data_IF_284428713411
#
_entry.id   IF_284428713411
#
_cell.length_a   1.000
_cell.length_b   1.000
_cell.length_c   1.000
_cell.angle_alpha   90.00
_cell.angle_beta   90.00
_cell.angle_gamma   90.00
#
_symmetry.space_group_name_H-M   'P 1'
#
loop_
_entity.id
_entity.type
_entity.pdbx_description
1 polymer ?
#
# COMPACT_ATOMS: atom_id res chain seq x y z
N UNK A 1 -7.08 20.84 -20.78
CA UNK A 1 -6.81 19.79 -20.65
C UNK A 1 -6.23 18.63 -21.65
N UNK A 2 -5.16 18.29 -21.79
CA UNK A 2 -4.98 17.01 -22.67
C UNK A 2 -5.72 16.03 -22.23
N UNK A 3 -6.89 14.89 -22.66
CA UNK A 3 -7.51 13.77 -21.69
C UNK A 3 -6.19 12.89 -22.02
N UNK A 4 -5.43 12.17 -20.79
CA UNK A 4 -4.94 11.20 -20.99
C UNK A 4 -6.20 9.96 -21.23
N UNK A 5 -5.14 9.24 -22.46
CA UNK A 5 -6.17 8.05 -23.06
C UNK A 5 -5.08 7.13 -21.98
N UNK A 6 -6.00 6.27 -21.67
CA UNK A 6 -4.81 4.98 -20.80
C UNK A 6 -4.63 4.39 -22.21
N UNK A 7 -3.73 3.02 -21.47
CA UNK A 7 -3.57 2.12 -22.37
C UNK A 7 -4.67 1.34 -22.19
N UNK A 8 -4.95 0.41 -23.12
CA UNK A 8 -5.40 -0.71 -23.29
C UNK A 8 -5.37 -1.48 -22.04
N UNK A 9 -6.35 -2.14 -21.06
CA UNK A 9 -6.03 -2.89 -20.11
C UNK A 9 -5.21 -4.40 -20.08
N UNK A 10 -5.75 -5.11 -21.81
CA UNK A 10 -5.31 -6.81 -21.79
C UNK A 10 -3.92 -6.11 -22.10
N UNK A 11 -3.31 -5.14 -23.22
CA UNK A 11 -1.60 -4.82 -23.04
C UNK A 11 -1.21 -4.43 -21.90
N UNK A 12 -1.56 -3.68 -21.45
CA UNK A 12 -0.92 -3.00 -19.82
C UNK A 12 -0.53 -4.29 -18.91
N UNK A 13 -1.45 -5.23 -19.03
CA UNK A 13 -1.40 -6.66 -18.06
C UNK A 13 -0.29 -7.16 -18.75
N UNK A 14 -0.32 -7.45 -19.92
CA UNK A 14 0.87 -8.25 -20.86
C UNK A 14 1.91 -7.67 -20.71
N UNK A 15 2.26 -6.46 -20.79
CA UNK A 15 3.39 -5.70 -20.65
C UNK A 15 4.17 -5.67 -19.35
N UNK A 16 3.22 -5.49 -18.19
CA UNK A 16 3.68 -5.60 -16.73
C UNK A 16 3.91 -7.00 -16.69
N UNK A 17 3.35 -8.29 -17.11
CA UNK A 17 4.05 -9.49 -16.95
C UNK A 17 5.52 -10.24 -17.32
N UNK A 18 5.37 -9.35 -18.59
CA UNK A 18 6.62 -9.50 -19.43
C UNK A 18 7.66 -9.08 -18.71
N UNK A 19 7.13 -7.11 -18.29
CA UNK A 19 8.20 -6.80 -17.08
C UNK A 19 8.75 -7.84 -16.17
N UNK A 20 7.72 -8.05 -15.44
CA UNK A 20 7.90 -8.64 -13.90
C UNK A 20 8.94 -10.22 -14.44
N UNK A 21 8.55 -10.62 -15.55
CA UNK A 21 8.97 -11.89 -15.67
C UNK A 21 10.48 -11.95 -16.06
N UNK A 22 10.83 -10.59 -16.48
CA UNK A 22 12.58 -10.38 -18.02
C UNK A 22 13.10 -9.63 -16.57
N UNK A 23 12.61 -9.10 -15.29
CA UNK A 23 13.28 -8.91 -14.24
C UNK A 23 13.26 -9.46 -12.98
N UNK A 24 12.69 -10.40 -12.42
CA UNK A 24 12.70 -10.97 -11.34
C UNK A 24 12.42 -12.38 -11.65
N UNK A 25 12.22 -13.26 -12.61
CA UNK A 25 12.25 -14.52 -13.08
C UNK A 25 10.70 -14.77 -12.70
N UNK A 26 10.27 -16.07 -13.24
CA UNK A 26 9.16 -16.50 -13.23
C UNK A 26 8.11 -16.55 -12.36
N UNK A 27 9.21 -17.50 -11.12
CA UNK A 27 9.32 -17.68 -9.27
C UNK A 27 8.81 -16.46 -8.87
N UNK A 28 9.72 -15.17 -8.33
CA UNK A 28 9.59 -14.15 -7.52
C UNK A 28 8.29 -13.49 -8.57
N UNK A 29 8.30 -13.47 -9.83
CA UNK A 29 7.49 -12.92 -10.07
C UNK A 29 5.49 -12.93 -9.66
N UNK A 30 5.88 -13.95 -10.04
CA UNK A 30 4.40 -14.98 -9.21
C UNK A 30 4.26 -14.75 -8.08
N UNK A 31 5.26 -15.00 -7.24
CA UNK A 31 5.06 -14.32 -5.79
C UNK A 31 4.91 -13.15 -5.46
N UNK A 32 5.63 -11.83 -6.34
CA UNK A 32 4.94 -10.63 -5.85
C UNK A 32 3.30 -10.57 -6.98
N UNK A 33 3.05 -11.01 -7.53
CA UNK A 33 1.53 -10.81 -7.72
C UNK A 33 0.77 -11.37 -6.80
N UNK A 34 0.83 -12.28 -6.49
CA UNK A 34 0.17 -12.99 -4.96
C UNK A 34 0.67 -12.67 -3.77
N UNK A 35 1.89 -11.55 -3.47
CA UNK A 35 1.67 -10.98 -2.34
C UNK A 35 0.31 -10.32 -1.62
N UNK A 36 0.45 -10.77 -0.49
CA UNK A 36 -1.09 -10.41 -0.01
C UNK A 36 -0.22 -8.94 0.02
N UNK A 37 -1.41 -7.94 -0.04
CA UNK A 37 -1.56 -6.21 0.27
C UNK A 37 -1.66 -6.63 1.34
N UNK A 38 -0.51 -5.78 1.99
CA UNK A 38 -0.19 -5.39 3.47
C UNK A 38 -1.72 -4.88 3.42
N UNK A 39 -3.09 -5.25 4.62
CA UNK A 39 -4.03 -4.60 4.43
C UNK A 39 -3.91 -3.85 5.32
N UNK A 40 -4.60 -2.97 4.46
CA UNK A 40 -4.74 -1.18 5.33
C UNK A 40 -5.36 -1.44 6.95
N UNK A 41 -4.66 -1.30 7.47
CA UNK A 41 -4.31 -0.87 9.09
C UNK A 41 -5.84 -0.37 8.88
N UNK A 42 -6.84 -0.75 9.84
CA UNK A 42 -8.33 -0.08 9.81
C UNK A 42 -8.20 0.92 10.77
N UNK A 43 -8.57 2.46 10.53
CA UNK A 43 -7.92 3.55 10.98
C UNK A 43 -8.38 3.30 12.74
N UNK A 44 -9.28 2.35 13.60
CA UNK A 44 -9.19 1.94 14.39
C UNK A 44 -8.64 1.64 14.99
N UNK A 45 -8.12 0.57 14.28
CA UNK A 45 -6.34 -0.27 14.45
C UNK A 45 -5.32 0.62 14.99
N UNK A 46 -5.07 1.26 13.58
CA UNK A 46 -4.00 2.53 13.29
C UNK A 46 -4.04 3.66 14.87
N UNK A 47 -5.07 3.88 14.91
CA UNK A 47 -5.55 5.05 16.11
C UNK A 47 -5.03 4.59 17.57
N UNK A 48 -5.15 3.42 17.70
CA UNK A 48 -5.26 2.67 19.05
C UNK A 48 -3.86 2.59 19.07
N UNK A 49 -3.06 1.78 18.01
CA UNK A 49 -1.87 1.74 17.98
C UNK A 49 -0.88 3.21 18.54
N UNK A 50 -1.40 4.13 17.67
CA UNK A 50 -0.49 5.54 17.84
C UNK A 50 -0.72 5.86 19.52
N UNK A 51 -2.06 5.46 19.86
CA UNK A 51 -2.74 5.81 21.23
C UNK A 51 -1.78 5.02 22.56
N UNK A 52 -1.16 3.92 22.41
CA UNK A 52 -0.07 2.79 23.11
C UNK A 52 0.61 3.37 23.19
N UNK A 53 1.21 4.53 22.43
CA UNK A 53 2.56 5.43 22.38
C UNK A 53 2.75 6.69 23.31
N UNK A 54 1.44 7.11 23.67
CA UNK A 54 1.28 8.16 24.40
C UNK A 54 0.99 8.13 25.79
N UNK A 55 2.23 9.06 26.36
CA UNK A 55 2.05 8.86 27.66
C UNK A 55 0.40 9.57 28.06
N UNK A 56 -0.49 9.75 28.92
CA UNK A 56 -1.59 9.79 28.93
C UNK A 56 -1.62 11.02 29.50
N UNK A 57 -1.19 11.45 30.86
CA UNK A 57 -0.93 12.49 31.40
C UNK A 57 -0.53 13.54 31.18
N UNK A 58 0.94 13.34 30.22
CA UNK A 58 1.32 14.78 29.07
C UNK A 58 0.45 14.98 27.75
N UNK A 59 -0.28 14.34 27.12
CA UNK A 59 -1.22 14.01 26.18
C UNK A 59 -1.98 15.38 26.44
N UNK A 60 -3.35 14.61 27.58
CA UNK A 60 -4.05 15.37 27.93
C UNK A 60 -3.82 16.66 28.23
N UNK A 61 -3.01 17.12 29.26
CA UNK A 61 -2.17 18.74 29.50
C UNK A 61 -1.63 19.14 28.18
N UNK A 62 -1.09 18.78 27.52
CA UNK A 62 -0.90 19.06 25.90
C UNK A 62 -2.08 19.87 24.98
N UNK A 63 -3.22 19.06 25.02
CA UNK A 63 -4.45 19.26 24.58
C UNK A 63 -5.62 19.98 24.87
N UNK A 64 -5.71 20.33 26.17
CA UNK A 64 -6.51 21.17 27.09
C UNK A 64 -6.07 21.95 27.49
N UNK A 65 -4.74 22.62 27.38
CA UNK A 65 -4.22 24.07 27.59
C UNK A 65 -4.49 25.27 26.64
#
# INVERSE_FOLDING_TARGET
>A
MRAVKYMDEELMVKKAIKALIGELGPVEANRFINMPRKKRTDSVKRHREWQKHLDKDKFLKEVFS
#
